data_IF_492153445633
#
_entry.id   IF_492153445633
#
_cell.length_a   1.000
_cell.length_b   1.000
_cell.length_c   1.000
_cell.angle_alpha   90.00
_cell.angle_beta   90.00
_cell.angle_gamma   90.00
#
_symmetry.space_group_name_H-M   'P 1'
#
loop_
_entity.id
_entity.type
_entity.pdbx_description
1 polymer ?
#
# COMPACT_ATOMS: atom_id res chain seq x y z
N UNK A 1 -36.50 15.23 -4.72
CA UNK A 1 -36.20 16.86 -4.45
C UNK A 1 -34.70 16.61 -5.30
N UNK A 2 -34.54 17.60 -6.57
CA UNK A 2 -33.55 17.78 -6.99
C UNK A 2 -33.35 18.83 -6.54
N UNK A 3 -31.89 18.77 -5.53
CA UNK A 3 -31.09 19.79 -4.64
C UNK A 3 -29.54 19.81 -5.77
N UNK A 4 -30.12 20.56 -7.12
CA UNK A 4 -28.98 21.21 -7.98
C UNK A 4 -27.49 21.90 -6.99
N UNK A 5 -26.73 21.52 -6.04
CA UNK A 5 -25.76 22.14 -5.37
C UNK A 5 -25.20 22.96 -6.11
N UNK A 6 -25.29 23.82 -6.31
CA UNK A 6 -24.27 25.44 -6.73
C UNK A 6 -22.70 24.81 -6.48
N UNK A 7 -21.98 24.01 -7.20
CA UNK A 7 -20.57 23.86 -7.15
C UNK A 7 -20.29 25.21 -6.15
N UNK A 8 -19.79 25.12 -4.91
CA UNK A 8 -18.62 26.41 -4.78
C UNK A 8 -17.22 26.12 -5.11
N UNK A 9 -16.68 27.52 -5.56
CA UNK A 9 -15.97 27.10 -5.85
C UNK A 9 -14.26 26.99 -4.84
N UNK A 10 -13.46 25.82 -5.39
CA UNK A 10 -12.67 25.68 -4.55
C UNK A 10 -11.79 27.21 -4.37
N UNK A 11 -11.18 27.11 -2.71
CA UNK A 11 -10.41 28.03 -2.22
C UNK A 11 -9.49 27.55 -1.90
N UNK A 12 -8.30 28.31 -2.64
CA UNK A 12 -6.35 27.68 -2.39
C UNK A 12 -6.19 27.80 -0.91
N UNK A 13 -6.72 28.72 -0.03
CA UNK A 13 -6.71 28.50 1.43
C UNK A 13 -7.00 27.11 2.45
N UNK A 14 -7.62 26.30 1.44
CA UNK A 14 -8.22 25.08 2.02
C UNK A 14 -7.74 24.07 1.83
N UNK A 15 -6.53 24.47 0.33
CA UNK A 15 -5.48 23.24 -0.02
C UNK A 15 -4.53 22.64 0.80
N UNK A 16 -4.49 21.53 1.48
CA UNK A 16 -3.86 20.65 2.46
C UNK A 16 -2.55 20.59 2.05
N UNK A 17 -1.81 21.84 1.87
CA UNK A 17 -0.64 21.99 1.30
C UNK A 17 0.79 21.26 2.68
N UNK A 18 0.28 21.17 3.76
CA UNK A 18 0.96 19.99 4.64
C UNK A 18 1.01 18.81 3.94
N UNK A 19 0.04 18.43 3.84
CA UNK A 19 0.13 17.12 2.96
C UNK A 19 1.15 16.70 1.82
N UNK A 20 1.01 17.73 1.02
CA UNK A 20 1.84 17.96 -0.28
C UNK A 20 3.14 17.88 0.18
N UNK A 21 3.48 18.52 0.97
CA UNK A 21 5.18 18.94 1.53
C UNK A 21 5.66 17.88 1.79
N UNK A 22 4.89 17.17 3.07
CA UNK A 22 5.08 16.04 3.69
C UNK A 22 5.36 14.55 2.36
N UNK A 23 4.52 14.44 1.62
CA UNK A 23 4.57 13.73 0.76
C UNK A 23 6.00 13.75 -0.18
N UNK A 24 5.81 14.73 -0.58
CA UNK A 24 6.88 15.34 -1.23
C UNK A 24 8.93 15.08 -1.31
N UNK A 25 8.70 15.30 0.26
CA UNK A 25 10.01 15.18 1.01
C UNK A 25 10.06 13.78 1.42
N UNK A 26 9.21 13.02 1.94
CA UNK A 26 9.14 11.51 1.78
C UNK A 26 10.06 10.90 0.24
N UNK A 27 8.87 11.66 -0.81
CA UNK A 27 9.47 10.97 -2.16
C UNK A 27 10.73 11.21 -2.52
N UNK A 28 10.99 12.56 -2.16
CA UNK A 28 12.50 13.03 -2.63
C UNK A 28 13.38 12.60 -1.93
N UNK A 29 13.34 12.02 -0.26
CA UNK A 29 14.13 11.56 -0.03
C UNK A 29 14.34 9.66 -0.19
N UNK A 30 13.13 9.54 -0.69
CA UNK A 30 13.11 7.96 -1.70
C UNK A 30 13.95 8.19 -2.71
N UNK A 31 13.63 8.79 -3.44
CA UNK A 31 14.67 9.49 -4.75
C UNK A 31 16.15 9.01 -4.49
N UNK A 32 16.62 10.03 -3.81
CA UNK A 32 17.89 9.99 -3.07
C UNK A 32 18.52 8.18 -2.91
N UNK A 33 17.71 7.56 -1.66
CA UNK A 33 17.89 6.57 -1.52
C UNK A 33 17.96 5.24 -2.64
N UNK A 34 16.97 5.68 -3.80
CA UNK A 34 16.87 4.63 -4.75
C UNK A 34 18.30 4.90 -5.51
N UNK A 35 18.69 6.21 -5.64
CA UNK A 35 19.84 6.53 -6.59
C UNK A 35 21.42 6.32 -5.76
N UNK A 36 20.80 6.22 -4.88
CA UNK A 36 22.28 5.21 -3.57
C UNK A 36 22.11 3.62 -4.28
N UNK A 37 21.01 3.13 -3.92
CA UNK A 37 20.85 2.17 -4.29
C UNK A 37 20.59 1.48 -5.72
N UNK A 38 20.33 1.65 -6.80
CA UNK A 38 20.60 1.19 -7.87
C UNK A 38 20.32 2.91 -9.10
N UNK A 39 21.54 3.49 -9.34
CA UNK A 39 21.71 4.78 -9.86
C UNK A 39 20.68 4.34 -10.97
N UNK A 40 20.97 3.32 -12.01
CA UNK A 40 20.24 2.85 -13.20
C UNK A 40 18.89 2.95 -13.30
N UNK A 41 18.26 3.28 -12.28
CA UNK A 41 16.55 3.21 -11.99
C UNK A 41 16.10 4.29 -11.73
N UNK A 42 17.12 5.34 -11.12
CA UNK A 42 16.86 6.74 -10.02
C UNK A 42 15.97 7.68 -11.41
N UNK A 43 16.28 8.03 -12.56
CA UNK A 43 15.79 8.62 -13.44
C UNK A 43 14.52 8.30 -13.82
N UNK A 44 14.30 7.05 -14.18
CA UNK A 44 12.49 6.44 -14.35
C UNK A 44 12.33 6.78 -12.72
N UNK A 45 12.39 6.95 -11.81
CA UNK A 45 11.84 7.21 -10.53
C UNK A 45 11.15 8.78 -10.41
N UNK A 46 12.31 9.64 -10.65
CA UNK A 46 12.16 10.83 -11.42
C UNK A 46 11.44 11.21 -12.24
N UNK A 47 10.82 10.34 -13.20
CA UNK A 47 9.63 10.41 -14.56
C UNK A 47 8.87 9.82 -13.14
N UNK A 48 8.47 9.17 -12.63
CA UNK A 48 7.15 8.51 -12.39
C UNK A 48 7.14 9.40 -10.68
N UNK A 49 7.94 10.53 -10.44
CA UNK A 49 7.68 11.47 -9.37
C UNK A 49 6.74 12.56 -10.36
N UNK A 50 7.31 13.18 -11.34
CA UNK A 50 6.29 14.37 -12.05
C UNK A 50 5.30 13.89 -12.38
N UNK A 51 5.26 12.30 -13.00
CA UNK A 51 3.37 11.84 -13.29
C UNK A 51 2.55 12.29 -12.46
N UNK A 52 3.37 11.26 -10.87
CA UNK A 52 2.63 11.40 -10.17
C UNK A 52 2.07 12.91 -9.70
N UNK A 53 2.98 13.59 -9.45
CA UNK A 53 2.43 14.93 -8.72
C UNK A 53 1.32 15.38 -9.86
N UNK A 54 1.71 15.50 -11.16
CA UNK A 54 0.36 15.20 -11.90
C UNK A 54 -0.53 15.07 -12.05
N UNK A 55 -0.52 13.43 -11.56
CA UNK A 55 -2.03 13.01 -11.29
C UNK A 55 -2.59 13.46 -9.97
N UNK A 56 -1.73 13.75 -9.37
CA UNK A 56 -2.50 14.02 -7.99
C UNK A 56 -3.01 15.51 -7.94
N UNK A 57 -2.19 16.33 -8.61
CA UNK A 57 -3.13 17.65 -8.83
C UNK A 57 -4.31 17.89 -9.84
N UNK A 58 -4.05 16.77 -10.67
CA UNK A 58 -5.62 16.62 -11.45
C UNK A 58 -6.73 16.16 -10.14
N UNK A 59 -6.69 15.21 -10.10
CA UNK A 59 -7.66 14.11 -8.93
C UNK A 59 -7.76 15.24 -8.04
N UNK A 60 -7.08 15.97 -7.21
CA UNK A 60 -7.28 16.81 -6.51
C UNK A 60 -8.28 18.21 -6.98
N UNK A 61 -8.44 18.14 -8.54
CA UNK A 61 -9.18 19.34 -8.51
C UNK A 61 -10.57 18.60 -9.30
N UNK A 62 -10.37 17.29 -9.41
CA UNK A 62 -11.81 16.81 -9.63
C UNK A 62 -12.76 16.34 -8.67
N UNK A 63 -14.12 16.82 -8.46
CA UNK A 63 -14.77 16.15 -7.53
C UNK A 63 -15.34 15.30 -7.54
N UNK A 64 -14.80 13.93 -5.86
CA UNK A 64 -14.87 13.15 -5.47
C UNK A 64 -16.15 12.57 -6.03
N UNK A 65 -17.17 13.36 -5.46
CA UNK A 65 -18.90 13.01 -5.58
C UNK A 65 -19.36 12.88 -7.22
N UNK A 66 -18.47 13.25 -7.77
CA UNK A 66 -18.92 12.79 -9.73
C UNK A 66 -18.32 11.81 -9.92
N UNK A 67 -16.65 11.37 -9.53
CA UNK A 67 -16.07 10.48 -9.43
C UNK A 67 -17.03 9.28 -8.69
N UNK A 68 -17.32 9.09 -7.26
CA UNK A 68 -18.28 8.25 -7.45
C UNK A 68 -19.69 7.67 -7.51
N UNK A 69 -20.33 8.67 -8.35
CA UNK A 69 -21.47 8.50 -9.33
C UNK A 69 -21.33 7.01 -10.37
N UNK A 70 -20.05 6.63 -10.62
CA UNK A 70 -19.45 6.10 -11.76
C UNK A 70 -18.81 4.49 -10.82
N UNK A 71 -19.19 4.32 -9.57
CA UNK A 71 -18.39 3.35 -8.97
C UNK A 71 -18.47 1.93 -9.27
N UNK A 72 -19.83 1.00 -9.84
CA UNK A 72 -20.02 0.30 -10.00
C UNK A 72 -19.29 0.01 -11.47
N UNK A 73 -18.99 1.36 -12.72
CA UNK A 73 -17.97 0.94 -13.66
C UNK A 73 -16.69 0.89 -13.45
N UNK A 74 -16.11 1.70 -12.22
CA UNK A 74 -15.17 1.24 -11.69
C UNK A 74 -14.80 0.12 -11.19
N UNK A 75 -15.72 -0.71 -10.48
CA UNK A 75 -15.31 -1.95 -10.14
C UNK A 75 -15.51 -3.04 -11.58
N UNK A 76 -16.47 -2.88 -12.14
CA UNK A 76 -16.28 -3.78 -13.43
C UNK A 76 -14.94 -3.37 -14.38
N UNK A 77 -14.15 -2.22 -14.00
CA UNK A 77 -13.14 -1.70 -14.94
C UNK A 77 -12.39 -2.49 -13.88
N UNK A 78 -11.95 -2.32 -13.04
CA UNK A 78 -11.13 -3.33 -11.90
C UNK A 78 -11.33 -4.97 -12.56
N UNK A 79 -12.45 -5.25 -11.81
CA UNK A 79 -12.53 -6.80 -12.79
C UNK A 79 -12.19 -7.16 -13.86
N UNK A 80 -12.06 -6.38 -14.74
CA UNK A 80 -11.95 -6.78 -16.42
C UNK A 80 -10.47 -6.07 -16.38
N UNK A 81 -9.58 -5.16 -15.97
CA UNK A 81 -8.14 -4.65 -16.03
C UNK A 81 -7.26 -6.38 -15.09
N UNK A 82 -8.01 -7.08 -13.54
CA UNK A 82 -7.05 -7.89 -13.42
C UNK A 82 -7.49 -9.02 -13.78
N UNK A 83 -8.61 -9.44 -14.72
CA UNK A 83 -8.91 -10.34 -15.75
C UNK A 83 -7.56 -10.78 -16.77
N UNK A 84 -7.57 -9.19 -17.06
CA UNK A 84 -7.17 -8.99 -18.90
C UNK A 84 -5.48 -9.59 -18.31
N UNK A 85 -4.41 -8.84 -16.82
CA UNK A 85 -3.80 -9.42 -16.61
C UNK A 85 -3.28 -10.79 -16.33
N UNK A 86 -4.47 -11.28 -15.93
CA UNK A 86 -4.43 -12.95 -15.46
C UNK A 86 -3.76 -13.62 -16.96
N UNK A 87 -4.44 -13.30 -17.81
CA UNK A 87 -4.01 -14.23 -19.19
C UNK A 87 -2.95 -13.50 -20.35
N UNK A 88 -3.41 -11.80 -20.30
CA UNK A 88 -2.18 -11.17 -21.34
C UNK A 88 -0.82 -10.67 -20.27
N UNK A 89 -0.90 -10.74 -19.35
CA UNK A 89 0.38 -10.32 -18.39
C UNK A 89 1.53 -10.69 -18.41
N UNK A 90 3.02 -10.26 -18.16
CA UNK A 90 3.72 -10.68 -18.76
C UNK A 90 4.16 -11.25 -17.40
N UNK A 91 4.82 -12.29 -17.45
CA UNK A 91 5.71 -13.25 -16.65
C UNK A 91 6.57 -12.97 -16.01
N UNK A 92 7.10 -12.18 -15.18
CA UNK A 92 8.41 -12.42 -13.96
C UNK A 92 8.47 -12.72 -12.49
N UNK A 93 9.06 -13.88 -12.69
CA UNK A 93 9.65 -14.29 -11.18
C UNK A 93 8.73 -15.65 -11.28
N UNK A 94 8.40 -16.37 -12.38
CA UNK A 94 7.19 -17.05 -12.50
C UNK A 94 5.43 -16.27 -11.71
N UNK A 95 5.20 -15.05 -11.82
CA UNK A 95 3.89 -14.62 -11.56
C UNK A 95 3.77 -13.02 -12.64
N UNK A 96 2.52 -13.51 -13.15
CA UNK A 96 1.69 -12.66 -14.33
C UNK A 96 0.95 -11.85 -13.74
N UNK A 97 1.84 -10.49 -12.69
CA UNK A 97 1.29 -9.65 -12.20
C UNK A 97 1.66 -8.14 -12.88
N UNK A 98 1.79 -8.22 -13.92
CA UNK A 98 2.52 -7.02 -15.06
C UNK A 98 1.96 -6.93 -16.58
N UNK A 99 1.41 -5.63 -16.40
CA UNK A 99 1.41 -5.25 -18.36
C UNK A 99 2.87 -4.45 -18.42
N UNK A 100 3.25 -4.91 -19.68
CA UNK A 100 4.61 -4.20 -20.39
C UNK A 100 4.04 -3.21 -21.05
N UNK A 101 4.18 -2.16 -21.19
CA UNK A 101 3.46 -0.82 -21.52
C UNK A 101 5.03 -0.48 -22.68
N UNK A 102 5.90 -0.81 -22.60
CA UNK A 102 6.76 -0.96 -23.37
C UNK A 102 8.28 0.20 -22.91
N UNK A 103 7.57 1.21 -22.09
CA UNK A 103 8.53 2.33 -21.59
C UNK A 103 8.76 2.19 -20.19
N UNK A 104 7.43 1.11 -19.82
CA UNK A 104 7.63 0.97 -18.03
C UNK A 104 6.68 -0.31 -17.97
N UNK A 105 6.25 -1.16 -16.80
CA UNK A 105 6.02 -1.83 -16.49
C UNK A 105 4.12 -1.48 -15.52
N UNK A 106 3.38 -1.57 -16.14
CA UNK A 106 2.26 -1.83 -15.09
C UNK A 106 1.24 -2.51 -14.03
N UNK A 107 1.29 -1.92 -13.07
CA UNK A 107 0.94 -3.39 -12.26
C UNK A 107 -0.61 -2.42 -11.55
N UNK A 108 -1.74 -3.59 -12.43
CA UNK A 108 -2.94 -3.15 -12.05
C UNK A 108 -3.38 -3.26 -10.41
N UNK A 109 -2.89 -4.20 -9.87
CA UNK A 109 -3.10 -4.48 -8.30
C UNK A 109 -2.67 -3.54 -7.83
N UNK A 110 -1.95 -2.05 -7.98
CA UNK A 110 -1.97 -0.76 -7.08
C UNK A 110 -2.79 -0.13 -7.44
N UNK A 111 -3.42 0.21 -8.82
CA UNK A 111 -4.95 0.63 -9.13
C UNK A 111 -6.03 -0.17 -8.35
N UNK A 112 -6.25 -1.02 -8.49
CA UNK A 112 -7.08 -1.86 -7.45
C UNK A 112 -7.24 -1.06 -6.37
N UNK A 113 -6.56 -1.24 -5.08
CA UNK A 113 -6.70 -1.04 -4.06
C UNK A 113 -7.25 0.58 -3.89
N UNK A 114 -7.02 1.75 -4.91
CA UNK A 114 -7.46 3.03 -4.75
C UNK A 114 -8.90 2.94 -5.10
N UNK A 115 -9.11 2.15 -5.99
CA UNK A 115 -10.55 1.62 -6.63
C UNK A 115 -11.61 1.02 -5.99
N UNK A 116 -10.66 0.05 -5.34
CA UNK A 116 -11.78 -0.44 -3.73
C UNK A 116 -11.90 0.27 -2.99
N UNK A 117 -11.66 1.52 -2.11
CA UNK A 117 -11.44 2.25 -1.45
C UNK A 117 -12.92 2.79 -2.04
N UNK A 118 -12.53 3.87 -3.19
CA UNK A 118 -13.49 5.01 -3.64
C UNK A 118 -15.15 3.86 -3.63
N UNK A 119 -15.08 2.87 -4.17
CA UNK A 119 -16.01 1.68 -4.46
C UNK A 119 -17.16 1.38 -3.41
N UNK A 120 -16.28 1.11 -2.19
CA UNK A 120 -16.84 0.61 -1.11
C UNK A 120 -17.36 2.14 -0.01
N UNK A 121 -16.43 3.29 -0.23
CA UNK A 121 -16.81 4.71 0.23
C UNK A 121 -18.22 5.01 -0.52
N UNK A 122 -18.46 4.59 -1.39
CA UNK A 122 -20.11 5.09 -2.09
C UNK A 122 -20.73 3.94 -1.55
N UNK A 123 -20.32 2.48 -1.51
CA UNK A 123 -21.41 1.52 -1.39
C UNK A 123 -22.14 1.41 -0.04
N UNK A 124 -20.96 1.73 0.86
CA UNK A 124 -21.23 2.05 2.41
C UNK A 124 -22.13 3.35 2.69
N UNK A 125 -21.73 4.44 2.07
CA UNK A 125 -22.31 5.67 2.40
C UNK A 125 -23.99 5.25 1.92
N UNK A 126 -24.10 4.52 0.64
CA UNK A 126 -25.87 4.24 0.48
C UNK A 126 -26.37 3.30 0.94
N UNK A 127 -25.26 2.81 2.10
CA UNK A 127 -26.26 1.65 3.19
C UNK A 127 -25.50 1.91 4.54
N UNK A 128 -25.50 3.39 4.65
CA UNK A 128 -24.99 3.65 5.92
C UNK A 128 -25.91 3.25 7.14
N UNK A 129 -27.31 3.27 6.95
CA UNK A 129 -28.46 3.05 7.69
C UNK A 129 -28.42 1.10 8.26
N UNK A 130 -27.94 0.37 7.29
CA UNK A 130 -28.39 -0.94 7.02
C UNK A 130 -26.86 -2.15 7.28
N UNK A 131 -25.33 -0.85 7.28
CA UNK A 131 -23.98 -1.31 7.41
C UNK A 131 -24.15 -2.95 8.64
N UNK A 132 -24.56 -2.98 9.95
CA UNK A 132 -24.65 -3.89 10.51
C UNK A 132 -25.97 -5.18 10.24
N UNK A 133 -26.50 -4.85 9.74
CA UNK A 133 -27.60 -6.04 9.22
C UNK A 133 -26.34 -7.40 8.47
N UNK A 134 -26.83 -8.11 8.37
CA UNK A 134 -26.48 -9.94 7.92
C UNK A 134 -26.42 -9.43 6.32
N UNK A 135 -27.16 -9.32 5.62
CA UNK A 135 -27.63 -9.06 4.02
C UNK A 135 -26.33 -7.78 3.97
N UNK A 136 -26.38 -7.06 4.13
CA UNK A 136 -25.28 -5.66 3.88
C UNK A 136 -23.68 -6.15 3.83
N UNK A 137 -23.52 -6.55 5.10
CA UNK A 137 -21.65 -7.40 5.52
C UNK A 137 -22.13 -8.59 4.55
N UNK A 138 -22.60 -9.47 4.08
CA UNK A 138 -22.52 -10.78 3.55
C UNK A 138 -22.53 -10.24 1.76
N UNK A 139 -22.69 -9.11 1.30
CA UNK A 139 -22.69 -8.73 -0.08
C UNK A 139 -21.74 -7.72 -0.56
N UNK A 140 -21.31 -6.54 0.86
CA UNK A 140 -19.65 -6.10 0.58
C UNK A 140 -18.57 -7.28 0.47
N UNK A 141 -18.87 -8.27 1.34
CA UNK A 141 -18.10 -9.22 1.62
C UNK A 141 -18.25 -9.94 -0.01
N UNK A 142 -18.98 -10.30 -0.79
CA UNK A 142 -19.28 -10.87 -1.98
C UNK A 142 -18.67 -10.55 -2.95
N UNK A 143 -18.52 -8.90 -3.00
CA UNK A 143 -18.05 -8.16 -3.73
C UNK A 143 -16.73 -7.69 -3.59
N UNK A 144 -16.37 -8.23 -2.26
CA UNK A 144 -14.97 -8.24 -2.72
C UNK A 144 -13.69 -9.13 -2.76
N UNK A 145 -14.80 -10.58 -2.62
CA UNK A 145 -14.59 -11.89 -2.54
C UNK A 145 -13.68 -11.87 -4.35
N UNK A 146 -14.37 -11.59 -5.02
CA UNK A 146 -13.44 -11.67 -7.25
C UNK A 146 -12.39 -11.19 -7.06
N UNK A 147 -11.75 -9.76 -6.72
CA UNK A 147 -11.08 -8.73 -6.43
C UNK A 147 -10.00 -9.38 -6.03
N UNK A 148 -10.13 -10.46 -4.54
CA UNK A 148 -9.34 -10.78 -3.86
C UNK A 148 -8.90 -12.22 -4.65
N UNK A 149 -9.95 -12.92 -4.84
CA UNK A 149 -9.33 -14.28 -5.79
C UNK A 149 -8.48 -13.85 -7.04
N UNK A 150 -9.02 -13.17 -7.87
CA UNK A 150 -8.19 -12.37 -9.06
C UNK A 150 -7.06 -12.33 -8.41
N UNK A 151 -6.44 -11.37 -7.61
CA UNK A 151 -4.66 -11.05 -6.81
C UNK A 151 -4.49 -12.56 -6.96
N UNK A 152 -5.15 -13.26 -5.74
CA UNK A 152 -4.39 -14.52 -5.34
C UNK A 152 -4.13 -15.54 -6.35
N UNK A 153 -4.84 -15.47 -7.51
CA UNK A 153 -3.98 -16.26 -8.72
C UNK A 153 -3.24 -15.55 -10.01
N UNK A 154 -2.76 -14.34 -9.29
CA UNK A 154 -1.43 -13.74 -9.94
C UNK A 154 -0.52 -13.91 -9.09
N UNK A 155 -0.44 -15.25 -8.00
CA UNK A 155 0.63 -15.54 -7.28
C UNK A 155 1.10 -14.29 -6.06
N UNK A 156 -0.09 -13.21 -5.73
CA UNK A 156 0.19 -12.16 -5.32
C UNK A 156 -0.49 -11.94 -3.92
N UNK A 157 -0.05 -13.06 -3.05
CA UNK A 157 -0.39 -13.13 -1.50
C UNK A 157 -0.61 -12.06 -0.86
N UNK A 158 0.75 -11.36 -0.79
CA UNK A 158 0.59 -10.16 -0.08
C UNK A 158 -0.09 -8.88 0.21
N UNK A 159 -0.40 -8.61 -1.33
CA UNK A 159 -1.41 -7.84 -1.94
C UNK A 159 -2.70 -8.30 -1.53
N UNK A 160 -3.56 -9.09 -1.47
CA UNK A 160 -4.35 -9.71 -0.86
C UNK A 160 -4.63 -10.02 0.00
N UNK A 161 -3.71 -10.20 1.33
CA UNK A 161 -3.67 -9.61 2.88
C UNK A 161 -3.87 -8.21 2.92
N UNK A 162 -3.07 -7.20 2.47
CA UNK A 162 -3.09 -6.21 2.61
C UNK A 162 -4.41 -5.26 2.42
N UNK A 163 -4.66 -5.42 1.02
CA UNK A 163 -6.48 -5.73 0.84
C UNK A 163 -7.37 -5.72 1.73
N UNK A 164 -7.76 -7.14 2.03
CA UNK A 164 -8.28 -7.67 2.65
C UNK A 164 -8.24 -6.61 4.41
N UNK A 165 -7.28 -6.47 4.76
CA UNK A 165 -7.05 -5.68 5.78
C UNK A 165 -7.26 -4.00 5.98
N UNK A 166 -7.12 -3.80 4.18
CA UNK A 166 -7.77 -1.97 4.62
C UNK A 166 -9.47 -2.16 4.21
N UNK A 167 -9.85 -3.06 3.37
CA UNK A 167 -10.93 -3.24 3.99
C UNK A 167 -11.72 -3.46 4.90
N UNK A 168 -11.65 -4.35 5.95
CA UNK A 168 -12.00 -4.41 7.18
C UNK A 168 -11.72 -3.02 7.89
N UNK A 169 -10.61 -2.27 7.79
CA UNK A 169 -11.02 -1.16 8.00
C UNK A 169 -11.67 0.02 7.08
N UNK A 170 -11.87 -0.21 6.57
CA UNK A 170 -12.73 0.38 5.15
C UNK A 170 -14.09 0.20 5.85
N UNK A 171 -14.74 -0.84 6.16
CA UNK A 171 -16.41 -1.21 6.80
C UNK A 171 -16.43 -0.81 8.43
N UNK A 172 -15.03 -0.72 9.15
CA UNK A 172 -15.05 -0.34 10.67
C UNK A 172 -15.62 1.29 10.76
N UNK A 173 -15.15 1.68 9.64
CA UNK A 173 -14.88 3.42 9.45
C UNK A 173 -16.63 3.75 8.36
N UNK A 174 -16.82 2.82 8.16
CA UNK A 174 -18.57 3.10 7.46
C UNK A 174 -19.42 2.61 8.77
N UNK A 175 -18.45 1.76 9.94
CA UNK A 175 -19.91 2.17 11.34
C UNK A 175 -20.25 0.71 11.33
N UNK A 176 -19.36 0.02 11.08
CA UNK A 176 -19.52 -1.52 11.55
C UNK A 176 -19.09 -1.80 12.88
N UNK A 177 -20.15 -2.44 13.85
CA UNK A 177 -19.92 -2.26 14.91
C UNK A 177 -18.95 -3.27 15.96
N UNK A 178 -18.43 -2.91 16.64
CA UNK A 178 -17.30 -3.38 17.45
C UNK A 178 -17.69 -4.79 17.95
N UNK A 179 -18.86 -5.49 18.22
CA UNK A 179 -18.68 -6.47 18.58
C UNK A 179 -18.61 -7.79 17.49
N UNK A 180 -19.30 -7.01 16.18
CA UNK A 180 -18.75 -7.91 15.14
C UNK A 180 -16.96 -8.01 14.48
N UNK A 181 -16.56 -6.61 14.98
CA UNK A 181 -14.83 -6.79 14.61
C UNK A 181 -13.98 -7.65 15.72
N UNK A 182 -15.06 -7.66 17.02
CA UNK A 182 -14.46 -8.43 18.20
C UNK A 182 -14.29 -9.91 17.86
N UNK A 183 -15.47 -10.16 16.70
CA UNK A 183 -15.71 -11.92 16.63
C UNK A 183 -15.01 -11.75 15.41
N UNK A 184 -14.57 -11.21 14.58
CA UNK A 184 -13.62 -11.44 13.62
C UNK A 184 -12.69 -11.24 13.79
N UNK A 185 -11.76 -11.05 14.85
CA UNK A 185 -10.53 -10.97 15.61
C UNK A 185 -10.62 -12.63 16.33
N UNK A 186 -11.15 -12.97 16.62
CA UNK A 186 -11.77 -14.08 17.79
C UNK A 186 -12.03 -15.02 17.13
N UNK A 187 -11.71 -14.71 15.49
CA UNK A 187 -11.57 -16.15 14.22
C UNK A 187 -10.52 -15.92 13.62
N UNK A 188 -10.03 -14.64 13.22
CA UNK A 188 -9.06 -14.74 12.45
C UNK A 188 -7.74 -15.03 13.23
N UNK A 189 -7.30 -14.87 14.50
CA UNK A 189 -6.16 -15.30 15.24
C UNK A 189 -5.76 -16.40 15.25
N UNK A 190 -6.97 -17.42 16.28
CA UNK A 190 -6.85 -18.69 16.10
C UNK A 190 -6.52 -19.48 14.58
N UNK A 191 -7.52 -18.99 13.35
CA UNK A 191 -7.64 -19.12 12.65
C UNK A 191 -5.56 -19.06 11.54
N UNK A 192 -5.10 -17.62 11.99
CA UNK A 192 -4.08 -17.38 11.32
C UNK A 192 -2.66 -18.49 12.45
N UNK A 193 -2.92 -18.88 13.43
CA UNK A 193 -2.71 -19.74 14.30
C UNK A 193 -2.68 -21.38 13.74
N UNK A 194 -3.42 -21.74 13.56
CA UNK A 194 -3.85 -23.18 12.51
C UNK A 194 -3.35 -22.87 11.20
N UNK A 195 -3.18 -22.02 10.57
CA UNK A 195 -2.86 -21.82 9.31
C UNK A 195 -1.16 -21.86 9.15
N UNK A 196 -0.50 -21.21 9.98
CA UNK A 196 0.93 -21.06 10.01
C UNK A 196 0.94 -22.85 10.72
N UNK A 197 0.58 -23.39 11.39
CA UNK A 197 1.11 -24.32 12.22
C UNK A 197 1.09 -25.71 10.78
N UNK A 198 -0.07 -25.33 10.19
CA UNK A 198 -0.61 -26.31 8.61
C UNK A 198 0.67 -25.76 8.28
N UNK A 199 1.05 -24.92 7.68
CA UNK A 199 2.01 -24.23 6.66
C UNK A 199 3.22 -25.07 6.08
N UNK A 200 3.72 -25.16 8.23
CA UNK A 200 5.03 -26.04 8.41
C UNK A 200 4.76 -27.36 7.94
N UNK A 201 4.20 -27.51 7.85
CA UNK A 201 3.74 -29.33 7.81
C UNK A 201 4.72 -29.92 6.64
N UNK A 202 5.18 -30.56 6.08
CA UNK A 202 5.99 -31.45 5.12
C UNK A 202 5.59 -31.59 3.80
N UNK A 203 4.28 -32.11 4.09
CA UNK A 203 3.19 -32.58 3.16
C UNK A 203 2.24 -31.57 2.58
N UNK A 204 1.82 -30.36 2.89
CA UNK A 204 0.93 -29.21 2.37
C UNK A 204 0.75 -29.55 1.41
N UNK A 205 -0.36 -28.96 0.73
CA UNK A 205 -0.70 -28.59 -0.54
C UNK A 205 -1.71 -27.80 -1.34
N UNK A 206 -2.03 -26.61 -0.10
CA UNK A 206 -2.15 -25.44 0.17
C UNK A 206 -1.47 -24.25 -0.27
N UNK A 207 -0.53 -24.09 -0.07
CA UNK A 207 0.30 -22.95 -0.34
C UNK A 207 1.49 -23.60 -1.16
N UNK A 208 1.99 -22.74 -2.56
CA UNK A 208 3.09 -22.98 -3.73
C UNK A 208 4.26 -23.33 -2.38
N UNK A 209 4.65 -24.01 -3.10
CA UNK A 209 6.94 -24.06 -2.28
C UNK A 209 7.43 -23.13 -2.28
N UNK A 210 7.33 -22.05 -2.93
CA UNK A 210 8.19 -20.94 -2.61
C UNK A 210 7.49 -20.11 -1.02
N UNK A 211 5.82 -19.98 -0.71
CA UNK A 211 5.29 -19.47 0.02
C UNK A 211 5.48 -20.11 1.36
N UNK A 212 6.00 -21.66 1.47
CA UNK A 212 5.69 -22.65 1.99
C UNK A 212 7.69 -22.02 2.68
N UNK A 213 8.29 -21.95 1.84
CA UNK A 213 9.61 -21.81 2.29
C UNK A 213 10.08 -20.33 3.13
N UNK A 214 9.32 -19.16 2.39
CA UNK A 214 9.45 -18.04 3.18
C UNK A 214 8.75 -17.97 4.11
N UNK A 215 7.96 -18.91 4.89
CA UNK A 215 7.21 -18.91 6.27
C UNK A 215 8.17 -19.60 7.18
N UNK A 216 9.08 -21.03 6.08
CA UNK A 216 9.91 -21.51 7.50
C UNK A 216 11.33 -20.83 7.46
N UNK A 217 11.36 -19.89 6.23
CA UNK A 217 12.68 -18.95 6.37
C UNK A 217 12.71 -18.36 7.52
N UNK A 218 11.43 -17.51 7.41
CA UNK A 218 11.26 -16.70 8.58
C UNK A 218 11.17 -17.19 10.08
N UNK A 219 10.68 -18.26 10.31
CA UNK A 219 10.45 -19.12 11.46
C UNK A 219 12.05 -19.48 12.51
N UNK A 220 12.47 -20.61 11.08
CA UNK A 220 14.14 -21.06 11.02
C UNK A 220 15.18 -19.97 10.08
N UNK A 221 15.15 -18.95 10.47
CA UNK A 221 16.66 -18.47 9.53
C UNK A 221 17.45 -18.84 9.38
N UNK A 222 18.59 -19.32 10.43
CA UNK A 222 19.46 -19.85 10.15
C UNK A 222 19.86 -21.14 9.61
N UNK A 223 18.34 -22.18 9.38
CA UNK A 223 18.58 -22.93 8.48
C UNK A 223 18.33 -22.70 7.24
N UNK A 224 17.64 -21.52 6.65
CA UNK A 224 17.43 -21.34 5.39
C UNK A 224 18.53 -20.13 5.02
N UNK A 225 19.73 -19.90 5.86
CA UNK A 225 20.64 -18.67 5.65
C UNK A 225 20.52 -18.62 3.87
N UNK A 226 21.36 -19.39 3.55
CA UNK A 226 22.04 -19.63 2.01
C UNK A 226 20.53 -19.60 1.24
N UNK A 227 19.36 -19.19 1.41
CA UNK A 227 18.25 -19.50 0.73
C UNK A 227 17.36 -18.41 0.43
N UNK A 228 16.48 -18.62 1.10
CA UNK A 228 14.84 -17.53 1.18
C UNK A 228 15.33 -16.68 2.23
N UNK A 229 15.80 -17.18 3.77
CA UNK A 229 16.06 -16.26 4.49
C UNK A 229 17.65 -15.32 4.41
N UNK A 230 18.44 -15.50 3.44
CA UNK A 230 19.49 -14.53 2.96
C UNK A 230 19.11 -13.09 2.99
N UNK A 231 18.13 -12.53 1.83
CA UNK A 231 18.08 -11.43 1.79
C UNK A 231 17.66 -10.69 2.81
N UNK A 232 16.52 -11.47 3.69
CA UNK A 232 15.95 -10.64 5.18
C UNK A 232 16.95 -10.54 6.37
N UNK A 233 17.86 -11.33 6.67
CA UNK A 233 19.03 -11.61 7.34
C UNK A 233 20.14 -10.23 6.98
N UNK A 234 20.45 -10.35 5.38
CA UNK A 234 21.25 -9.46 4.78
C UNK A 234 20.51 -8.15 5.34
N UNK A 235 19.52 -8.07 5.10
CA UNK A 235 18.48 -6.43 5.50
C UNK A 235 18.69 -5.99 7.30
N UNK A 236 18.81 -7.01 8.00
CA UNK A 236 18.63 -6.71 9.44
C UNK A 236 20.39 -6.42 9.65
N UNK A 237 21.27 -7.19 9.23
CA UNK A 237 22.42 -6.33 9.26
C UNK A 237 22.67 -5.29 8.91
N UNK A 238 22.19 -4.47 7.56
CA UNK A 238 22.34 -3.69 6.88
C UNK A 238 21.93 -2.17 8.00
N UNK A 239 21.03 -2.81 8.20
CA UNK A 239 20.04 -1.52 9.24
C UNK A 239 20.57 -1.56 10.85
N UNK A 240 21.50 -2.50 11.64
CA UNK A 240 22.17 -2.68 12.29
C UNK A 240 23.60 -1.73 12.30
N UNK A 241 23.93 -2.36 10.81
CA UNK A 241 25.91 -1.53 10.37
C UNK A 241 25.14 -0.14 10.71
N UNK A 242 24.40 0.63 9.97
CA UNK A 242 24.13 1.61 9.84
C UNK A 242 24.58 2.35 11.53
N UNK A 243 23.86 1.94 12.72
CA UNK A 243 24.01 2.52 13.90
C UNK A 243 23.61 3.66 14.10
N UNK A 244 23.51 4.66 14.63
CA UNK A 244 23.08 6.12 15.11
C UNK A 244 22.68 6.87 13.58
N UNK A 245 23.72 7.36 12.97
CA UNK A 245 23.44 8.21 12.35
C UNK A 245 24.40 7.49 10.41
N UNK A 246 24.11 6.68 10.63
CA UNK A 246 24.50 5.92 9.14
C UNK A 246 26.01 5.91 8.61
N UNK A 247 26.03 5.14 7.29
CA UNK A 247 27.37 5.11 6.55
C UNK A 247 27.50 6.08 5.97
N UNK A 248 26.54 7.28 5.69
CA UNK A 248 26.55 8.29 4.46
C UNK A 248 25.70 7.89 3.59
N UNK A 249 24.90 8.65 2.76
CA UNK A 249 24.65 8.03 1.26
C UNK A 249 25.61 8.33 0.30
N UNK A 250 25.09 7.10 -0.70
CA UNK A 250 26.52 6.54 -1.50
C UNK A 250 27.50 6.10 -1.13
N UNK A 251 27.61 5.60 0.03
CA UNK A 251 29.14 4.83 0.94
C UNK A 251 29.07 3.95 -0.31
N UNK A 252 30.31 4.06 -0.97
CA UNK A 252 30.74 3.09 -1.84
C UNK A 252 32.18 1.76 -1.34
N UNK A 253 31.66 1.62 0.30
CA UNK A 253 32.63 1.16 0.61
C UNK A 253 32.14 -0.81 0.47
N UNK A 254 33.34 -1.44 -0.13
CA UNK A 254 33.23 -2.97 0.02
C UNK A 254 32.37 -3.34 0.87
N UNK A 255 31.83 -2.99 1.91
CA UNK A 255 31.34 -3.77 3.48
C UNK A 255 30.02 -3.30 3.13
N UNK A 256 29.40 -2.29 2.31
CA UNK A 256 27.98 -2.00 2.02
C UNK A 256 27.36 -3.03 1.52
N UNK A 257 26.00 -3.17 1.89
CA UNK A 257 25.16 -4.30 1.48
C UNK A 257 25.35 -4.58 0.16
N UNK A 258 24.72 -2.87 -0.63
CA UNK A 258 24.53 -2.62 -2.06
C UNK A 258 25.93 -3.20 -2.88
N UNK A 259 27.05 -2.39 -2.59
CA UNK A 259 28.38 -3.03 -3.42
C UNK A 259 27.91 -4.97 -3.24
N UNK A 260 28.22 -5.22 -1.84
CA UNK A 260 28.38 -6.46 -2.25
C UNK A 260 27.01 -7.57 -2.58
N UNK A 261 26.69 -6.99 -3.47
CA UNK A 261 25.50 -7.64 -4.03
C UNK A 261 24.34 -8.85 -3.19
N UNK A 262 24.35 -8.32 -1.88
CA UNK A 262 23.76 -9.22 -0.41
C UNK A 262 22.35 -9.20 -0.74
N UNK A 263 21.97 -8.42 -1.11
CA UNK A 263 20.39 -8.25 -1.46
C UNK A 263 20.05 -7.87 -2.86
N UNK A 264 19.37 -8.74 -3.09
CA UNK A 264 18.62 -8.64 -5.08
C UNK A 264 17.27 -7.63 -4.60
N UNK A 265 17.47 -6.80 -5.77
CA UNK A 265 16.64 -5.66 -5.61
C UNK A 265 16.28 -4.98 -4.61
N UNK A 266 17.41 -4.33 -3.54
CA UNK A 266 17.36 -3.17 -2.48
C UNK A 266 16.42 -2.15 -2.51
N UNK A 267 16.47 -1.72 -3.85
CA UNK A 267 15.38 -0.69 -4.39
C UNK A 267 13.82 -0.78 -4.21
N UNK A 268 13.89 -1.95 -4.25
CA UNK A 268 12.39 -2.29 -4.32
C UNK A 268 11.49 -2.46 -2.70
N UNK A 269 12.26 -4.00 -2.52
CA UNK A 269 11.22 -4.45 -1.47
C UNK A 269 12.40 -4.39 -0.09
N UNK A 270 13.27 -4.11 0.02
CA UNK A 270 14.08 -3.96 1.35
C UNK A 270 14.81 -2.43 1.33
N UNK A 271 14.38 -1.36 0.20
CA UNK A 271 14.52 0.46 0.54
C UNK A 271 14.60 0.44 1.91
N UNK A 272 14.28 0.34 2.77
CA UNK A 272 14.22 0.61 4.22
C UNK A 272 15.76 0.02 5.12
N UNK A 273 16.44 -0.89 4.10
CA UNK A 273 17.57 -1.38 4.81
C UNK A 273 18.10 -0.83 4.14
N UNK A 274 18.52 0.22 2.91
CA UNK A 274 19.40 0.95 2.33
C UNK A 274 19.22 2.34 3.25
N UNK A 275 17.95 2.79 3.76
CA UNK A 275 17.56 3.75 4.88
C UNK A 275 18.70 3.32 6.07
N UNK A 276 18.06 2.38 6.74
CA UNK A 276 18.91 1.82 7.82
C UNK A 276 20.76 1.96 7.53
N UNK A 277 21.22 1.54 6.56
CA UNK A 277 22.48 1.51 6.12
C UNK A 277 23.30 2.66 6.38
N UNK A 278 22.18 4.09 5.22
CA UNK A 278 23.49 4.92 4.66
C UNK A 278 22.97 6.05 6.05
N UNK A 279 21.25 6.04 6.13
CA UNK A 279 21.07 7.47 7.24
C UNK A 279 20.91 6.48 8.48
N UNK A 280 21.16 5.41 9.18
CA UNK A 280 21.39 5.19 9.92
C UNK A 280 19.92 5.24 11.04
N UNK A 281 19.94 4.65 12.58
CA UNK A 281 18.54 4.90 13.16
C UNK A 281 17.65 6.01 12.63
N UNK A 282 18.71 7.71 12.88
CA UNK A 282 18.10 8.58 13.00
C UNK A 282 17.18 8.48 11.63
N UNK A 283 17.74 8.42 10.37
CA UNK A 283 16.82 8.23 9.24
C UNK A 283 15.99 7.53 8.69
N UNK A 284 15.94 6.54 9.85
CA UNK A 284 14.53 5.29 9.67
C UNK A 284 13.47 5.74 10.45
N UNK A 285 14.01 6.71 11.80
CA UNK A 285 12.83 7.48 12.25
C UNK A 285 11.96 8.76 11.78
N UNK A 286 12.90 9.30 10.98
CA UNK A 286 12.66 10.13 9.83
C UNK A 286 11.91 9.93 8.88
N UNK A 287 12.12 8.55 8.09
CA UNK A 287 11.03 7.75 7.20
C UNK A 287 9.91 7.65 7.96
N UNK A 288 9.50 6.30 9.10
CA UNK A 288 8.36 6.43 9.69
C UNK A 288 7.93 7.57 10.35
N UNK A 289 8.48 8.64 10.77
CA UNK A 289 8.04 9.99 11.61
C UNK A 289 7.07 10.55 10.20
N UNK A 290 7.80 10.64 8.93
CA UNK A 290 6.79 10.87 8.00
C UNK A 290 5.47 10.59 7.04
N UNK A 291 5.70 9.28 7.56
CA UNK A 291 4.56 8.30 6.79
C UNK A 291 3.61 7.96 7.79
N UNK A 292 3.55 8.47 9.17
CA UNK A 292 2.81 8.44 10.13
C UNK A 292 2.24 9.73 10.21
N UNK A 293 2.82 11.08 9.80
CA UNK A 293 2.74 12.11 9.59
C UNK A 293 1.43 12.16 8.34
N UNK A 294 1.49 11.49 7.27
CA UNK A 294 1.00 11.37 5.91
C UNK A 294 -0.23 10.42 6.51
N UNK A 295 -0.21 9.53 7.47
CA UNK A 295 -1.57 8.72 7.83
C UNK A 295 -2.14 9.75 8.65
N UNK A 296 -1.61 10.52 9.38
CA UNK A 296 -2.37 11.38 10.88
C UNK A 296 -2.91 12.37 9.88
N UNK A 297 -2.47 12.83 8.90
CA UNK A 297 -2.85 14.26 8.38
C UNK A 297 -4.31 13.37 6.96
N UNK A 298 -4.01 11.97 6.64
CA UNK A 298 -5.23 11.80 6.22
C UNK A 298 -6.63 11.20 6.68
N UNK A 299 -6.26 10.83 8.16
CA UNK A 299 -7.32 10.51 9.27
C UNK A 299 -7.82 11.86 9.52
N UNK A 300 -7.01 13.66 9.83
CA UNK A 300 -7.55 14.40 10.29
C UNK A 300 -8.16 15.11 9.19
N UNK A 301 -8.08 15.01 8.12
CA UNK A 301 -8.86 15.32 6.77
C UNK A 301 -9.89 15.08 6.61
N UNK A 302 -10.08 13.48 6.27
CA UNK A 302 -11.42 12.16 7.01
C UNK A 302 -12.57 13.12 7.95
N UNK A 303 -11.52 12.92 8.86
CA UNK A 303 -12.54 13.73 9.98
C UNK A 303 -13.76 14.80 9.87
N UNK A 304 -12.65 15.63 9.26
CA UNK A 304 -13.84 16.98 8.44
C UNK A 304 -14.29 16.60 7.62
N UNK A 305 -14.36 15.16 6.94
CA UNK A 305 -15.33 15.26 5.09
C UNK A 305 -17.01 15.37 5.35
N UNK A 306 -17.39 16.01 4.52
CA UNK A 306 -18.70 16.24 4.62
C UNK A 306 -19.53 15.42 4.66
N UNK A 307 -19.45 14.17 4.03
CA UNK A 307 -19.78 12.95 4.05
C UNK A 307 -19.22 11.37 4.44
N UNK A 308 -19.79 10.45 4.38
CA UNK A 308 -19.06 9.31 4.98
C UNK A 308 -18.71 8.91 4.04
N UNK A 309 -18.27 9.03 2.68
CA UNK A 309 -17.44 8.57 1.14
C UNK A 309 -16.43 9.34 1.42
N UNK A 310 -16.32 10.22 1.71
CA UNK A 310 -15.15 11.65 2.08
C UNK A 310 -14.42 10.84 3.42
N UNK A 311 -14.98 10.41 4.21
CA UNK A 311 -14.43 9.80 5.71
C UNK A 311 -13.71 8.97 5.27
N UNK A 312 -14.39 8.17 4.40
CA UNK A 312 -13.93 6.42 4.01
C UNK A 312 -12.70 6.76 3.35
N UNK A 313 -12.37 7.47 1.68
CA UNK A 313 -11.68 7.67 1.06
C UNK A 313 -10.71 7.95 1.93
N UNK A 314 -10.37 9.43 2.72
CA UNK A 314 -9.24 9.86 3.12
C UNK A 314 -8.92 8.68 4.50
N UNK A 315 -9.41 8.10 5.02
CA UNK A 315 -9.03 7.00 6.35
C UNK A 315 -8.73 5.54 5.87
N UNK A 316 -9.53 5.33 4.40
CA UNK A 316 -8.90 4.15 3.56
C UNK A 316 -7.95 4.81 2.93
N UNK A 317 -7.50 5.33 1.89
CA UNK A 317 -6.40 5.76 1.59
C UNK A 317 -5.04 5.94 3.03
N UNK A 318 -5.13 6.45 4.24
CA UNK A 318 -4.39 6.34 5.13
C UNK A 318 -3.89 5.48 5.58
N UNK A 319 -4.94 4.28 5.70
CA UNK A 319 -5.02 2.70 6.37
C UNK A 319 -4.20 1.99 5.15
N UNK A 320 -4.12 2.34 3.67
CA UNK A 320 -3.67 1.79 2.55
C UNK A 320 -2.07 1.75 2.95
N UNK A 321 -1.84 3.66 3.34
CA UNK A 321 -0.38 3.52 3.46
C UNK A 321 0.33 3.38 4.64
N UNK A 322 -0.59 3.64 5.44
CA UNK A 322 0.45 2.73 6.88
C UNK A 322 0.38 1.64 6.75
N UNK A 323 -0.81 0.22 6.32
CA UNK A 323 -0.71 -0.91 6.69
C UNK A 323 0.86 -1.58 5.46
N UNK A 324 1.01 -0.69 4.36
CA UNK A 324 2.04 -1.39 3.26
C UNK A 324 2.99 -0.53 4.11
N UNK A 325 3.23 0.47 4.83
CA UNK A 325 4.65 0.68 5.33
C UNK A 325 4.75 -0.27 6.55
N UNK A 326 3.96 -0.32 7.37
CA UNK A 326 4.13 -1.28 8.35
C UNK A 326 4.62 -2.47 8.28
N UNK A 327 4.02 -3.35 7.01
CA UNK A 327 4.41 -4.67 6.57
C UNK A 327 5.55 -4.55 5.46
N UNK A 328 5.84 -3.60 5.18
CA UNK A 328 7.57 -3.12 4.33
C UNK A 328 8.27 -3.27 5.35
N UNK A 329 8.29 -2.50 6.64
CA UNK A 329 9.10 -2.03 7.57
C UNK A 329 9.49 -3.62 8.38
N UNK A 330 8.30 -4.24 8.92
CA UNK A 330 8.21 -5.26 9.75
C UNK A 330 9.07 -6.94 8.55
N UNK A 331 9.08 -6.73 7.98
CA UNK A 331 9.77 -7.29 6.51
C UNK A 331 11.57 -7.47 6.72
N UNK A 332 11.70 -6.44 6.20
CA UNK A 332 13.02 -5.49 6.48
C UNK A 332 13.70 -5.68 7.55
N UNK A 333 12.63 -5.67 8.66
CA UNK A 333 13.58 -6.00 10.51
C UNK A 333 13.54 -7.08 10.82
N UNK A 334 12.59 -8.04 10.09
CA UNK A 334 12.65 -9.71 10.50
C UNK A 334 11.57 -9.85 11.26
N UNK A 335 10.34 -9.00 11.42
CA UNK A 335 9.09 -9.49 12.32
C UNK A 335 8.13 -10.31 11.15
N UNK A 336 8.07 -10.03 10.19
CA UNK A 336 7.23 -10.61 9.44
C UNK A 336 8.35 -11.25 8.31
N UNK A 337 7.51 -12.77 7.71
CA UNK A 337 8.10 -13.26 6.57
C UNK A 337 7.84 -12.08 5.44
N UNK A 338 9.32 -12.67 4.36
CA UNK A 338 9.20 -11.84 2.98
C UNK A 338 7.87 -11.58 1.97
N UNK A 339 7.61 -10.37 1.87
CA UNK A 339 5.80 -10.15 1.36
C UNK A 339 6.78 -9.38 -0.26
N UNK A 340 7.00 -9.25 -0.23
CA UNK A 340 7.74 -8.31 -1.52
C UNK A 340 6.91 -6.91 -1.85
N UNK A 341 6.59 -6.63 -0.75
CA UNK A 341 5.33 -5.41 -0.72
C UNK A 341 6.51 -4.30 -1.00
N UNK A 342 6.47 -3.07 -1.64
CA UNK A 342 6.92 -1.80 -1.84
C UNK A 342 6.59 -1.05 -0.85
N UNK A 343 7.84 -0.22 -0.07
CA UNK A 343 7.50 1.05 0.91
C UNK A 343 7.01 1.96 0.54
N UNK A 344 5.96 2.97 0.42
CA UNK A 344 5.46 3.79 0.14
C UNK A 344 5.90 4.86 -0.24
N UNK A 345 5.95 5.87 -1.30
CA UNK A 345 6.82 7.33 -1.37
C UNK A 345 8.46 6.69 -1.57
N UNK A 346 8.79 5.56 -1.33
CA UNK A 346 10.02 5.58 -0.35
C UNK A 346 10.96 4.64 -1.53
N UNK A 347 9.81 3.11 -2.05
CA UNK A 347 10.28 2.19 -3.02
C UNK A 347 10.61 2.30 -4.52
N UNK A 348 11.18 1.84 -5.45
CA UNK A 348 11.26 1.78 -6.68
C UNK A 348 9.95 1.21 -7.06
N UNK A 349 8.79 1.81 -7.97
CA UNK A 349 7.96 1.41 -8.43
C UNK A 349 6.91 3.04 -9.06
N UNK A 350 7.33 2.67 -10.07
CA UNK A 350 6.59 3.78 -11.31
C UNK A 350 5.22 3.66 -10.71
N UNK A 351 4.29 2.51 -11.16
CA UNK A 351 3.00 2.16 -11.02
C UNK A 351 2.81 2.27 -9.39
N UNK A 352 3.36 1.91 -8.61
CA UNK A 352 3.01 1.96 -7.03
C UNK A 352 2.92 3.74 -6.67
N UNK A 353 3.96 4.64 -7.08
CA UNK A 353 3.99 5.59 -6.36
C UNK A 353 2.72 6.37 -7.15
N UNK A 354 3.16 6.45 -8.38
CA UNK A 354 1.54 7.07 -9.06
C UNK A 354 0.02 6.89 -8.59
N UNK A 355 0.06 5.33 -8.12
CA UNK A 355 -1.22 5.07 -7.58
C UNK A 355 -1.20 5.87 -6.20
N UNK A 356 -0.20 5.91 -5.57
CA UNK A 356 -0.73 6.36 -4.09
C UNK A 356 -0.65 7.69 -4.82
N UNK A 357 0.41 8.66 -4.99
CA UNK A 357 -0.18 10.17 -5.22
C UNK A 357 -1.84 10.22 -5.90
N UNK A 358 -2.07 9.26 -6.66
CA UNK A 358 -3.13 9.55 -7.22
C UNK A 358 -4.19 9.34 -5.62
N UNK A 359 -4.22 8.53 -4.81
CA UNK A 359 -4.68 8.62 -3.94
C UNK A 359 -4.77 9.49 -3.05
N UNK A 360 -3.43 9.98 -3.04
CA UNK A 360 -3.57 11.58 -1.99
C UNK A 360 -4.01 12.59 -3.00
N UNK A 361 -4.13 12.81 -3.86
CA UNK A 361 -5.22 13.52 -5.05
C UNK A 361 -6.56 13.72 -4.18
N UNK A 362 -7.06 12.26 -4.21
CA UNK A 362 -8.13 11.98 -3.41
C UNK A 362 -8.82 12.60 -2.09
N UNK A 363 -7.63 12.30 -1.56
CA UNK A 363 -8.04 13.19 -0.12
C UNK A 363 -7.43 14.69 0.28
N UNK A 364 -6.83 15.13 -1.10
CA UNK A 364 -6.77 16.90 -1.18
C UNK A 364 -8.06 17.16 -1.72
N UNK A 365 -8.93 16.38 -2.34
CA UNK A 365 -10.27 17.01 -2.99
C UNK A 365 -11.09 16.84 -1.88
N UNK A 366 -11.42 15.69 -0.82
CA UNK A 366 -12.14 15.58 0.55
C UNK A 366 -11.87 16.67 1.29
N UNK A 367 -10.49 17.24 1.31
CA UNK A 367 -10.08 17.98 2.52
C UNK A 367 -10.40 19.60 1.53
N UNK A 368 -10.60 20.11 0.18
CA UNK A 368 -11.26 21.23 -0.50
C UNK A 368 -12.57 21.38 -0.11
N UNK A 369 -13.66 20.24 0.62
CA UNK A 369 -14.94 20.34 0.30
C UNK A 369 -14.90 19.75 2.15
N UNK A 370 -14.48 20.51 3.01
CA UNK A 370 -14.82 20.25 4.62
C UNK A 370 -16.46 20.65 4.94
N UNK A 371 -16.85 20.13 5.64
CA UNK A 371 -17.88 20.10 5.98
C UNK A 371 -18.43 21.29 6.70
N UNK A 372 -18.84 22.21 6.60
CA UNK A 372 -19.52 23.78 7.05
C UNK A 372 -20.23 23.16 8.42
N UNK A 373 -19.50 23.56 9.09
CA UNK A 373 -20.34 23.78 10.64
C UNK A 373 -21.39 24.66 10.68
N UNK A 374 -22.72 24.10 10.62
CA UNK A 374 -23.96 24.59 10.91
C UNK A 374 -24.24 25.58 11.83
#
# INVERSE_FOLDING_TARGET
MKITKKMKPYQLKDYKFTLVITVLVLTVLGVMVIGSAKASVQNKQILGLGIGIIAMVVISLLDYVWVLKFYWVLYFFNIAMLIFTRFFGTEVNGAKRWIDLKVTTFQPSEVTKIIMILFFAKYLMDHEDTINTPKTILTSIGLMIPTLILIVKQPDLSTTISLAVVFGIVMFIGGLSYKLIGAVFAILIPAAVIFISAAVQPNQKFLQPYQQKRILAWLEPEKYADDEAYQQMNSIMAIGSGQLTGKGLNNNTTTSVKNGNYILEPQTDFIFAIVGEELGFIGCCIVIGLLLLIVIQCILIGMRAQDLAGRIICCGIGAQIGIQAFINISVSTGIFPNTGIPLPFVSYGLTSLVSMYMGIGFVLNVGLQPKKYQ
#
